data_IF_829936170889
#
_entry.id   IF_829936170889
#
_cell.length_a   1.000
_cell.length_b   1.000
_cell.length_c   1.000
_cell.angle_alpha   90.00
_cell.angle_beta   90.00
_cell.angle_gamma   90.00
#
_symmetry.space_group_name_H-M   'P 1'
#
loop_
_entity.id
_entity.type
_entity.pdbx_description
1 polymer ?
#
# COMPACT_ATOMS: atom_id res chain seq x y z
N UNK A 1 5.72 -3.50 -13.41
CA UNK A 1 4.12 -3.31 -13.96
C UNK A 1 3.77 -2.55 -14.20
N UNK A 2 2.82 -1.94 -14.09
CA UNK A 2 1.72 -1.00 -14.62
C UNK A 2 2.12 0.17 -14.20
N UNK A 3 1.60 1.03 -14.66
CA UNK A 3 1.57 2.47 -13.70
C UNK A 3 -0.26 3.23 -13.42
N UNK A 4 -0.38 3.74 -13.10
CA UNK A 4 -1.84 4.56 -13.08
C UNK A 4 -1.62 5.28 -13.20
N UNK A 5 -0.83 6.12 -12.89
CA UNK A 5 -0.71 7.89 -13.75
C UNK A 5 0.46 7.85 -14.49
N UNK A 6 0.39 9.21 -15.24
CA UNK A 6 1.60 9.64 -15.93
C UNK A 6 2.46 10.22 -14.81
N UNK A 7 3.56 10.74 -14.83
CA UNK A 7 4.51 11.11 -13.95
C UNK A 7 4.48 12.63 -13.56
N UNK A 8 3.85 13.53 -14.02
CA UNK A 8 3.66 14.74 -14.23
C UNK A 8 2.15 14.81 -13.17
N UNK A 9 1.06 13.58 -13.30
CA UNK A 9 0.37 13.24 -12.52
C UNK A 9 -0.75 13.94 -12.84
N UNK A 10 -1.29 14.13 -14.07
CA UNK A 10 -2.23 14.73 -15.03
C UNK A 10 -2.81 13.91 -16.16
N UNK A 11 -2.33 12.84 -16.37
CA UNK A 11 -2.87 12.01 -17.44
C UNK A 11 -2.91 10.08 -16.78
N UNK A 12 -4.08 9.74 -16.66
CA UNK A 12 -4.34 8.82 -16.13
C UNK A 12 -4.73 7.91 -18.16
N UNK A 13 -5.35 8.48 -18.84
CA UNK A 13 -5.49 7.48 -20.36
C UNK A 13 -4.06 7.24 -20.81
N UNK A 14 -4.03 5.56 -20.92
CA UNK A 14 -2.87 4.66 -21.56
C UNK A 14 -2.20 4.66 -20.39
N UNK A 15 -2.06 4.46 -19.27
CA UNK A 15 -1.17 4.62 -17.96
C UNK A 15 -2.36 3.56 -17.15
N UNK A 16 -3.60 4.18 -16.51
CA UNK A 16 -4.33 3.33 -15.85
C UNK A 16 -5.02 2.04 -16.64
N UNK A 17 -5.45 2.04 -18.07
CA UNK A 17 -6.19 1.27 -18.86
C UNK A 17 -4.45 0.62 -19.48
N UNK A 18 -3.82 0.42 -19.11
CA UNK A 18 -2.65 0.31 -20.05
C UNK A 18 -2.82 -1.57 -20.32
N UNK A 19 -2.34 -2.30 -20.96
CA UNK A 19 -2.46 -3.47 -21.40
C UNK A 19 -1.82 -4.39 -19.95
N UNK A 20 -0.64 -3.86 -19.73
CA UNK A 20 -0.25 -4.44 -18.12
C UNK A 20 -1.08 -4.38 -17.02
N UNK A 21 -1.87 -3.02 -16.90
CA UNK A 21 -3.09 -3.10 -15.90
C UNK A 21 -4.52 -3.90 -16.29
N UNK A 22 -4.51 -4.47 -17.64
CA UNK A 22 -5.81 -5.41 -17.88
C UNK A 22 -4.78 -6.91 -17.83
N UNK A 23 -3.77 -6.87 -17.97
CA UNK A 23 -3.22 -8.29 -17.59
C UNK A 23 -3.62 -8.89 -15.95
N UNK A 24 -3.43 -7.91 -15.18
CA UNK A 24 -3.50 -7.52 -13.33
C UNK A 24 -4.92 -8.20 -12.91
N UNK A 25 -5.34 -7.27 -13.84
CA UNK A 25 -7.02 -7.59 -13.64
C UNK A 25 -7.68 -8.88 -14.00
N UNK A 26 -7.09 -8.91 -15.49
CA UNK A 26 -7.73 -10.68 -15.48
C UNK A 26 -6.54 -11.63 -14.42
N UNK A 27 -5.91 -11.14 -14.12
CA UNK A 27 -4.45 -12.75 -13.55
C UNK A 27 -5.63 -12.41 -11.84
N UNK A 28 -5.68 -11.69 -11.35
CA UNK A 28 -7.00 -11.39 -10.57
C UNK A 28 -7.99 -11.80 -10.25
N UNK A 29 -8.92 -11.89 -11.46
CA UNK A 29 -10.17 -12.89 -11.93
C UNK A 29 -9.56 -14.16 -11.47
N UNK A 30 -8.32 -14.56 -12.51
CA UNK A 30 -8.62 -16.14 -12.82
C UNK A 30 -7.79 -16.84 -11.10
N UNK A 31 -7.49 -16.10 -9.86
CA UNK A 31 -6.82 -16.39 -8.67
C UNK A 31 -8.44 -16.57 -8.08
N UNK A 32 -9.60 -15.71 -8.46
CA UNK A 32 -10.66 -16.05 -7.80
C UNK A 32 -11.47 -17.02 -8.38
N UNK A 33 -11.54 -17.06 -9.54
CA UNK A 33 -11.93 -18.18 -10.27
C UNK A 33 -11.81 -19.90 -10.13
N UNK A 34 -10.46 -19.42 -9.88
CA UNK A 34 -9.46 -20.92 -9.04
C UNK A 34 -9.54 -21.45 -7.92
N UNK A 35 -10.24 -20.18 -7.20
CA UNK A 35 -10.59 -20.51 -6.09
C UNK A 35 -9.37 -20.58 -4.75
N UNK A 36 -8.60 -20.03 -5.16
CA UNK A 36 -7.24 -19.88 -4.62
C UNK A 36 -7.22 -18.39 -3.81
N UNK A 37 -7.97 -17.54 -3.85
CA UNK A 37 -8.70 -16.86 -2.80
C UNK A 37 -10.22 -16.79 -2.60
N UNK A 38 -10.95 -16.44 -1.14
CA UNK A 38 -12.32 -16.30 -1.05
C UNK A 38 -13.07 -15.12 -1.72
N UNK A 39 -14.10 -15.58 -2.18
CA UNK A 39 -14.76 -14.02 -2.89
C UNK A 39 -15.33 -13.25 -1.77
N UNK A 40 -15.23 -13.97 -0.40
CA UNK A 40 -15.93 -12.98 0.61
C UNK A 40 -14.85 -12.52 1.61
N UNK A 41 -14.69 -11.50 2.70
CA UNK A 41 -13.30 -11.75 3.68
C UNK A 41 -14.29 -12.71 4.42
N UNK A 42 -12.84 -13.48 4.97
CA UNK A 42 -13.13 -14.29 6.37
C UNK A 42 -12.46 -14.10 7.35
N UNK A 43 -12.60 -13.46 8.62
CA UNK A 43 -12.13 -13.16 9.75
C UNK A 43 -11.22 -14.47 9.75
N UNK A 44 -9.91 -14.35 10.14
CA UNK A 44 -8.68 -14.76 10.80
C UNK A 44 -8.66 -16.11 10.01
N UNK A 45 -8.47 -16.05 8.45
CA UNK A 45 -8.30 -16.90 7.68
C UNK A 45 -7.35 -17.52 7.74
N UNK A 46 -5.71 -16.57 7.79
CA UNK A 46 -4.48 -16.95 7.85
C UNK A 46 -4.07 -17.42 9.23
N UNK A 47 -4.26 -16.32 10.62
CA UNK A 47 -4.41 -17.08 11.66
C UNK A 47 -4.64 -18.85 12.16
N UNK A 48 -6.18 -19.06 11.48
CA UNK A 48 -6.61 -20.34 11.80
C UNK A 48 -6.48 -21.70 10.94
N UNK A 49 -4.71 -21.03 10.39
CA UNK A 49 -4.36 -21.83 9.37
C UNK A 49 -4.75 -22.20 7.93
N UNK A 50 -6.03 -21.71 7.91
CA UNK A 50 -6.98 -21.79 6.48
C UNK A 50 -6.59 -21.25 5.45
N UNK A 51 -6.01 -20.48 5.83
CA UNK A 51 -4.74 -19.47 4.68
C UNK A 51 -3.37 -19.70 4.48
N UNK A 52 -2.66 -20.45 3.72
CA UNK A 52 -1.17 -20.38 3.75
C UNK A 52 -0.41 -18.87 3.72
N UNK A 53 -1.18 -18.09 2.85
CA UNK A 53 -0.49 -16.56 2.52
C UNK A 53 -1.41 -15.70 2.91
N UNK A 54 -0.79 -14.49 3.25
CA UNK A 54 -1.51 -13.24 3.65
C UNK A 54 -0.85 -11.92 3.57
N UNK A 55 -1.91 -11.15 2.67
CA UNK A 55 -0.82 -9.91 1.59
C UNK A 55 -1.89 -8.41 2.98
N UNK A 56 -0.66 -7.85 3.82
CA UNK A 56 -1.20 -7.21 4.63
C UNK A 56 -0.61 -6.19 4.93
N UNK A 57 -0.23 -5.04 6.00
CA UNK A 57 0.61 -4.18 6.25
C UNK A 57 1.29 -4.59 7.48
N UNK A 58 2.47 -4.18 7.71
CA UNK A 58 3.65 -4.11 8.66
C UNK A 58 3.28 -4.34 9.88
N UNK A 59 1.88 -3.74 10.42
CA UNK A 59 1.60 -3.85 11.32
C UNK A 59 1.02 -5.24 11.96
N UNK A 60 1.27 -6.03 11.07
CA UNK A 60 0.32 -7.33 10.99
C UNK A 60 1.29 -7.75 11.78
N UNK A 61 2.49 -8.28 11.81
CA UNK A 61 3.52 -8.55 12.33
C UNK A 61 3.30 -8.48 13.97
N UNK A 62 2.94 -7.63 14.84
CA UNK A 62 3.12 -7.46 15.66
C UNK A 62 1.95 -7.99 16.67
N UNK A 63 0.38 -7.62 15.48
CA UNK A 63 -0.74 -8.45 15.63
C UNK A 63 -0.68 -9.38 15.91
N UNK A 64 -0.05 -10.49 14.72
CA UNK A 64 0.00 -11.57 14.98
C UNK A 64 0.72 -12.10 16.19
N UNK A 65 1.71 -11.53 16.69
CA UNK A 65 3.03 -11.85 17.93
C UNK A 65 2.16 -11.42 19.04
N UNK A 66 1.46 -10.82 19.34
CA UNK A 66 0.76 -10.62 20.57
C UNK A 66 -0.69 -11.54 20.91
N UNK A 67 -1.24 -11.66 19.62
CA UNK A 67 -2.85 -12.46 19.66
C UNK A 67 -2.73 -13.84 19.06
N UNK A 68 -1.57 -14.19 18.46
CA UNK A 68 -1.46 -15.21 17.81
C UNK A 68 -0.26 -16.41 18.04
N UNK A 69 0.23 -16.39 19.52
CA UNK A 69 1.56 -16.70 19.29
C UNK A 69 1.86 -18.16 19.04
N UNK A 70 0.89 -19.33 18.72
CA UNK A 70 0.90 -20.38 17.96
C UNK A 70 1.47 -20.27 16.63
N UNK A 71 0.80 -19.21 15.98
CA UNK A 71 1.21 -19.03 14.65
C UNK A 71 2.69 -19.05 14.22
N UNK A 72 3.08 -19.66 13.06
CA UNK A 72 4.32 -20.06 12.92
C UNK A 72 4.54 -19.21 11.64
N UNK A 73 4.60 -17.71 12.09
CA UNK A 73 5.34 -16.64 10.92
C UNK A 73 6.36 -16.58 10.30
N UNK A 74 5.97 -16.61 9.20
CA UNK A 74 6.99 -15.89 7.77
C UNK A 74 6.91 -14.65 7.14
N UNK A 75 7.70 -14.01 6.79
CA UNK A 75 7.39 -12.70 6.28
C UNK A 75 7.95 -12.64 5.38
N UNK A 76 7.82 -12.68 3.97
CA UNK A 76 8.82 -12.66 2.83
C UNK A 76 8.50 -11.29 1.71
N UNK A 77 9.29 -10.54 1.14
CA UNK A 77 8.91 -9.82 0.25
C UNK A 77 7.65 -10.38 -0.80
N UNK A 78 7.22 -9.05 -1.28
CA UNK A 78 6.40 -9.42 -2.35
C UNK A 78 7.00 -10.82 -3.38
N UNK A 79 6.19 -11.56 -3.41
CA UNK A 79 6.89 -12.42 -4.73
C UNK A 79 6.13 -11.72 -6.35
N UNK A 80 7.33 -12.05 -6.91
CA UNK A 80 7.36 -11.65 -8.53
C UNK A 80 7.44 -13.44 -9.19
N UNK A 81 6.90 -13.42 -10.35
CA UNK A 81 7.15 -14.64 -11.37
C UNK A 81 8.34 -14.98 -11.74
N UNK A 82 9.07 -15.72 -12.16
CA UNK A 82 10.08 -16.37 -12.49
C UNK A 82 10.71 -15.35 -13.70
N UNK A 83 9.77 -15.05 -14.43
CA UNK A 83 9.94 -14.57 -15.38
C UNK A 83 10.11 -12.81 -15.20
N UNK A 84 10.23 -12.30 -14.41
CA UNK A 84 9.74 -10.94 -14.03
C UNK A 84 11.55 -10.36 -13.72
N UNK A 85 11.68 -9.51 -14.82
CA UNK A 85 12.99 -9.16 -14.71
C UNK A 85 12.76 -7.57 -14.30
N UNK A 86 11.45 -6.96 -14.15
CA UNK A 86 11.91 -5.48 -13.38
C UNK A 86 11.93 -5.31 -11.96
N UNK A 87 11.78 -4.34 -11.43
CA UNK A 87 12.08 -3.95 -9.97
C UNK A 87 10.88 -4.33 -9.24
N UNK A 88 11.33 -4.87 -7.85
CA UNK A 88 10.13 -4.99 -7.21
C UNK A 88 9.38 -3.83 -6.25
N UNK A 89 8.31 -3.67 -6.16
CA UNK A 89 7.62 -2.73 -5.61
C UNK A 89 7.04 -3.00 -4.41
N UNK A 90 6.68 -2.41 -3.07
CA UNK A 90 5.75 -2.44 -2.24
C UNK A 90 5.13 -0.57 -2.14
N UNK A 91 4.70 -0.79 -1.88
CA UNK A 91 3.91 0.79 -1.46
C UNK A 91 4.08 1.83 -0.19
N UNK A 92 4.76 2.19 -0.25
CA UNK A 92 4.91 2.84 0.77
C UNK A 92 3.73 4.12 0.84
N UNK A 93 3.05 4.11 2.52
CA UNK A 93 1.84 4.89 3.04
C UNK A 93 1.43 4.98 4.27
N UNK A 94 1.86 5.90 4.70
CA UNK A 94 1.97 6.24 6.13
C UNK A 94 0.62 6.95 6.63
N UNK A 95 0.68 7.59 7.97
CA UNK A 95 0.12 8.27 8.97
C UNK A 95 0.69 9.82 9.08
N UNK A 96 0.11 10.99 8.09
CA UNK A 96 1.18 12.43 7.80
C UNK A 96 0.91 13.54 9.30
N UNK A 97 1.59 13.74 9.88
CA UNK A 97 1.24 15.20 10.87
C UNK A 97 1.21 16.08 9.98
N UNK A 98 0.17 17.36 9.84
CA UNK A 98 0.41 18.34 9.52
C UNK A 98 -0.27 19.63 10.64
N UNK A 99 0.58 20.72 10.28
CA UNK A 99 0.02 21.87 11.24
C UNK A 99 -1.14 22.11 10.35
N UNK A 100 -2.26 22.56 10.98
CA UNK A 100 -3.35 23.27 10.62
C UNK A 100 -2.61 24.85 9.85
N UNK A 101 -3.45 25.54 8.99
CA UNK A 101 -3.27 27.04 8.43
C UNK A 101 -4.21 27.77 9.48
N UNK A 102 -4.78 27.41 9.92
CA UNK A 102 -5.70 28.24 11.06
C UNK A 102 -5.06 28.52 12.46
N UNK A 103 -3.91 27.95 12.43
CA UNK A 103 -3.11 27.77 14.29
C UNK A 103 -2.94 28.92 14.53
N UNK A 104 -3.39 29.49 15.68
CA UNK A 104 -2.56 30.56 16.49
C UNK A 104 -1.35 30.63 16.71
N UNK A 105 -0.41 29.58 16.47
CA UNK A 105 1.07 29.15 16.81
C UNK A 105 1.39 28.40 15.94
N UNK A 106 1.65 28.64 14.38
CA UNK A 106 2.52 28.50 13.77
C UNK A 106 4.04 27.25 14.28
N UNK A 107 4.49 28.82 14.71
CA UNK A 107 5.74 28.00 15.44
C UNK A 107 5.65 26.73 15.98
N UNK A 108 5.13 26.95 17.79
CA UNK A 108 4.86 25.58 18.48
C UNK A 108 4.31 24.40 17.75
N UNK A 109 3.28 24.64 16.23
CA UNK A 109 2.70 23.14 15.67
C UNK A 109 3.80 22.94 14.88
N UNK A 110 4.11 23.71 14.09
CA UNK A 110 5.62 23.41 13.30
C UNK A 110 6.68 22.30 14.24
N UNK A 111 7.13 23.03 15.58
CA UNK A 111 7.69 22.12 16.36
C UNK A 111 7.75 20.80 16.66
N UNK A 112 5.95 20.57 16.99
CA UNK A 112 5.29 19.38 17.23
C UNK A 112 5.86 17.87 16.50
N UNK A 113 5.44 18.89 14.80
CA UNK A 113 5.01 18.47 13.95
C UNK A 113 6.85 17.79 13.38
N UNK A 114 7.70 18.65 13.66
CA UNK A 114 9.02 17.86 13.39
C UNK A 114 9.60 17.22 14.40
N UNK A 115 9.37 17.44 15.89
CA UNK A 115 9.17 16.52 16.57
C UNK A 115 8.18 15.23 16.35
N UNK A 116 6.91 14.85 15.93
CA UNK A 116 6.56 13.78 15.88
C UNK A 116 7.03 13.11 14.55
N UNK A 117 7.75 13.50 13.71
CA UNK A 117 8.21 13.01 12.18
C UNK A 117 9.49 12.20 12.58
N UNK A 118 10.33 13.05 13.70
CA UNK A 118 11.76 12.42 14.24
C UNK A 118 11.84 11.20 14.50
N UNK A 119 13.43 10.69 14.70
CA UNK A 119 13.87 9.67 15.03
C UNK A 119 13.56 9.24 16.39
N UNK A 120 14.24 10.04 17.19
CA UNK A 120 13.48 10.17 18.79
C UNK A 120 12.11 9.76 19.11
N UNK A 121 11.34 10.26 18.41
CA UNK A 121 10.20 9.90 18.66
C UNK A 121 9.81 8.87 18.08
N UNK A 122 9.87 8.63 16.91
CA UNK A 122 9.74 7.46 16.33
C UNK A 122 10.21 5.94 17.03
N UNK A 123 11.35 6.20 17.67
CA UNK A 123 12.08 5.28 18.34
C UNK A 123 11.47 5.15 19.86
N UNK A 124 10.67 6.12 20.51
CA UNK A 124 10.19 6.32 21.55
C UNK A 124 8.76 5.33 21.35
N UNK A 125 8.00 5.91 20.33
CA UNK A 125 6.68 5.81 20.10
C UNK A 125 6.94 4.03 19.44
N UNK A 126 7.56 3.38 19.41
CA UNK A 126 7.48 2.13 19.04
C UNK A 126 7.62 1.52 20.45
N UNK A 127 8.95 1.54 21.41
CA UNK A 127 8.88 1.06 22.51
C UNK A 127 7.71 1.26 23.38
N UNK A 128 7.28 2.44 23.48
CA UNK A 128 5.77 2.44 24.43
C UNK A 128 4.56 1.32 23.87
N UNK A 129 4.33 1.79 22.56
CA UNK A 129 3.03 1.49 21.89
C UNK A 129 3.08 0.42 20.58
N UNK A 130 4.09 -0.19 20.30
CA UNK A 130 4.61 -0.86 19.24
C UNK A 130 4.60 -0.55 17.84
N UNK A 131 4.03 0.87 17.84
CA UNK A 131 3.62 1.29 16.52
C UNK A 131 4.56 1.77 16.14
N UNK A 132 4.40 1.50 14.34
CA UNK A 132 5.24 2.01 13.59
C UNK A 132 5.91 3.24 13.23
N UNK A 133 7.30 3.41 13.28
CA UNK A 133 8.30 5.08 13.16
C UNK A 133 7.45 5.09 11.94
N UNK A 134 7.19 6.75 11.59
CA UNK A 134 7.26 7.21 10.61
C UNK A 134 8.28 7.85 9.90
N UNK A 135 9.33 7.73 10.57
CA UNK A 135 10.13 7.87 9.82
C UNK A 135 11.41 6.53 9.70
N UNK A 136 12.13 6.22 8.34
CA UNK A 136 12.59 5.54 7.94
C UNK A 136 14.46 5.14 8.38
N UNK A 137 14.69 6.03 9.08
CA UNK A 137 15.73 6.27 10.12
C UNK A 137 15.58 5.76 11.33
N UNK A 138 14.48 6.17 11.92
CA UNK A 138 13.93 5.39 12.96
C UNK A 138 13.95 3.84 13.55
N UNK A 139 13.67 3.14 12.20
CA UNK A 139 13.49 1.73 12.20
C UNK A 139 15.48 1.24 12.68
N UNK A 140 15.89 1.88 12.20
CA UNK A 140 17.92 1.61 12.32
C UNK A 140 18.43 1.53 13.65
N UNK A 141 17.71 1.95 14.98
CA UNK A 141 17.81 2.68 15.83
C UNK A 141 16.24 1.86 16.84
N UNK A 142 16.07 0.67 16.30
CA UNK A 142 14.96 -0.24 17.06
C UNK A 142 15.37 -1.58 16.66
N UNK A 143 16.22 -2.22 17.70
CA UNK A 143 17.37 -3.71 17.53
C UNK A 143 16.02 -4.60 17.30
N UNK A 144 14.57 -4.65 17.31
CA UNK A 144 13.83 -5.71 16.47
C UNK A 144 14.11 -5.66 14.82
N UNK A 145 14.30 -4.45 14.19
CA UNK A 145 14.56 -4.88 13.37
C UNK A 145 15.71 -4.96 12.59
N UNK A 146 16.79 -5.43 13.26
CA UNK A 146 17.71 -6.00 13.20
C UNK A 146 17.89 -7.56 13.17
N UNK A 147 17.21 -7.90 14.48
CA UNK A 147 17.26 -9.48 15.02
C UNK A 147 16.36 -10.86 14.71
N UNK A 148 15.36 -9.84 14.78
CA UNK A 148 14.28 -10.67 14.26
C UNK A 148 13.48 -10.60 12.72
N UNK A 149 13.71 -11.85 12.49
CA UNK A 149 13.93 -12.23 10.91
C UNK A 149 12.72 -11.98 10.68
N UNK A 150 11.33 -11.33 10.67
CA UNK A 150 10.55 -11.22 9.98
C UNK A 150 10.08 -9.85 10.04
N UNK A 151 10.80 -9.09 11.14
CA UNK A 151 11.20 -7.50 11.18
C UNK A 151 11.58 -7.37 10.62
N UNK A 152 12.95 -7.59 10.45
CA UNK A 152 13.90 -7.39 9.64
C UNK A 152 13.41 -7.55 7.81
N UNK A 153 12.95 -8.92 7.25
CA UNK A 153 12.25 -8.71 6.07
C UNK A 153 11.53 -7.46 5.68
N UNK A 154 10.57 -7.03 6.86
CA UNK A 154 9.68 -5.79 6.26
C UNK A 154 10.91 -4.71 6.35
N UNK A 155 11.78 -4.43 7.18
CA UNK A 155 12.49 -3.18 7.01
C UNK A 155 13.41 -2.96 5.39
N UNK A 156 13.72 -4.57 5.01
CA UNK A 156 14.61 -5.12 4.09
C UNK A 156 13.47 -4.70 2.56
N UNK A 157 12.44 -5.02 2.51
CA UNK A 157 11.32 -4.61 1.78
C UNK A 157 10.91 -3.10 1.79
N UNK A 158 10.95 -2.30 2.87
CA UNK A 158 10.92 -0.90 3.04
C UNK A 158 11.81 -0.25 1.87
N UNK A 159 13.32 -0.49 2.57
CA UNK A 159 14.77 -0.01 1.72
C UNK A 159 14.54 -0.18 1.00
N UNK A 160 14.70 -1.13 0.27
CA UNK A 160 15.16 -1.61 -1.13
C UNK A 160 13.78 -1.63 -2.29
N UNK A 161 12.70 -1.18 -1.70
CA UNK A 161 11.27 -1.52 -2.54
C UNK A 161 10.25 -0.83 -2.27
N UNK A 162 10.85 0.04 -1.40
CA UNK A 162 9.82 0.88 -0.99
C UNK A 162 9.47 2.33 -1.85
N UNK A 163 8.27 2.29 -2.61
CA UNK A 163 7.56 3.49 -3.68
C UNK A 163 6.53 4.05 -3.05
N UNK A 164 6.72 5.29 -3.22
CA UNK A 164 5.35 6.67 -2.98
C UNK A 164 4.29 6.19 -3.90
N UNK A 165 2.74 6.20 -3.28
CA UNK A 165 2.08 6.20 -4.29
C UNK A 165 1.69 7.45 -5.05
N UNK A 166 1.32 7.11 -6.31
CA UNK A 166 1.51 8.18 -7.36
C UNK A 166 1.14 10.09 -6.79
N UNK A 167 1.72 10.76 -7.58
CA UNK A 167 1.59 11.91 -7.13
C UNK A 167 0.31 12.68 -7.50
N UNK A 168 -0.84 12.44 -7.56
CA UNK A 168 -1.85 13.59 -8.49
C UNK A 168 -3.09 13.90 -7.78
N UNK A 169 -3.40 15.51 -7.99
CA UNK A 169 -4.26 15.62 -7.17
C UNK A 169 -5.47 15.23 -7.09
N UNK A 170 -5.86 13.93 -7.76
CA UNK A 170 -7.08 13.45 -7.67
C UNK A 170 -6.85 11.78 -7.61
N UNK A 171 -5.60 12.07 -6.49
CA UNK A 171 -5.32 10.33 -6.26
C UNK A 171 -6.50 9.44 -5.19
N UNK A 172 -7.18 10.03 -4.71
CA UNK A 172 -8.48 9.45 -3.97
C UNK A 172 -9.89 8.78 -4.93
N UNK A 173 -9.60 9.79 -6.32
CA UNK A 173 -10.60 9.24 -7.19
C UNK A 173 -9.65 7.78 -8.34
N UNK A 174 -8.57 8.30 -7.87
CA UNK A 174 -7.56 7.20 -8.88
C UNK A 174 -7.87 5.81 -8.15
N UNK A 175 -7.33 5.78 -6.34
CA UNK A 175 -7.89 4.95 -5.36
C UNK A 175 -9.18 3.86 -5.81
N UNK A 176 -10.04 4.70 -5.46
CA UNK A 176 -10.87 4.14 -5.47
C UNK A 176 -11.87 3.52 -7.04
N UNK A 177 -11.21 4.13 -7.86
CA UNK A 177 -11.64 3.69 -9.36
C UNK A 177 -10.88 2.51 -9.35
N UNK A 178 -9.62 2.28 -9.21
CA UNK A 178 -8.99 1.21 -9.09
C UNK A 178 -9.52 -0.17 -8.42
N UNK A 179 -10.26 0.80 -6.95
CA UNK A 179 -11.05 -1.01 -6.76
C UNK A 179 -11.81 -1.53 -6.93
N UNK A 180 -12.70 -0.62 -7.41
CA UNK A 180 -13.79 -0.83 -8.10
C UNK A 180 -13.73 -1.64 -9.30
N UNK A 181 -12.87 -1.28 -9.91
CA UNK A 181 -12.22 -2.13 -11.37
C UNK A 181 -11.84 -3.24 -10.76
N UNK A 182 -11.00 -3.39 -10.23
CA UNK A 182 -10.40 -4.71 -9.19
C UNK A 182 -11.87 -5.99 -8.89
N UNK A 183 -12.63 -5.31 -7.96
CA UNK A 183 -13.83 -5.86 -7.79
C UNK A 183 -15.03 -5.88 -9.06
N UNK A 184 -15.29 -5.74 -10.15
CA UNK A 184 -16.02 -5.32 -11.04
C UNK A 184 -15.71 -7.00 -11.60
N UNK A 185 -14.56 -7.04 -12.23
CA UNK A 185 -13.51 -7.88 -13.08
C UNK A 185 -13.01 -9.16 -12.09
N UNK A 186 -12.74 -8.72 -11.21
CA UNK A 186 -12.25 -10.13 -10.10
C UNK A 186 -12.89 -10.78 -9.74
N UNK A 187 -14.20 -9.88 -8.82
CA UNK A 187 -15.23 -10.90 -8.53
C UNK A 187 -17.05 -10.88 -9.34
N UNK A 188 -16.53 -9.94 -10.30
CA UNK A 188 -17.63 -10.05 -11.28
C UNK A 188 -17.48 -10.35 -12.56
N UNK A 189 -16.64 -10.76 -13.10
CA UNK A 189 -15.73 -11.52 -14.42
C UNK A 189 -16.44 -10.47 -15.25
N UNK A 190 -16.10 -9.34 -15.56
CA UNK A 190 -16.64 -8.01 -16.19
C UNK A 190 -15.28 -8.28 -17.22
N UNK A 191 -15.48 -7.85 -18.42
CA UNK A 191 -14.51 -7.29 -19.33
C UNK A 191 -13.48 -6.39 -19.02
N UNK A 192 -11.95 -6.67 -18.87
CA UNK A 192 -11.12 -5.58 -17.85
C UNK A 192 -10.97 -4.24 -18.48
N UNK A 193 -10.99 -4.41 -19.68
CA UNK A 193 -10.31 -3.08 -20.62
C UNK A 193 -11.31 -2.30 -20.61
N UNK A 194 -12.77 -2.72 -20.35
CA UNK A 194 -14.01 -1.83 -20.51
C UNK A 194 -14.57 -1.33 -19.18
N UNK A 195 -13.93 -1.92 -18.18
CA UNK A 195 -13.94 -1.17 -16.61
C UNK A 195 -12.70 -0.18 -16.27
N UNK A 196 -11.45 -0.50 -16.61
CA UNK A 196 -10.42 0.24 -17.02
C UNK A 196 -10.89 1.84 -17.88
N UNK A 197 -11.29 1.72 -18.78
CA UNK A 197 -11.43 2.98 -19.98
C UNK A 197 -12.73 3.55 -19.17
N UNK A 198 -13.66 2.96 -18.47
CA UNK A 198 -14.48 3.80 -17.58
C UNK A 198 -14.00 4.10 -16.58
N UNK A 199 -13.25 3.78 -15.75
CA UNK A 199 -12.49 4.61 -14.82
C UNK A 199 -11.60 5.32 -15.46
N UNK A 200 -10.54 5.46 -16.49
CA UNK A 200 -10.20 6.58 -17.11
C UNK A 200 -11.56 7.63 -17.47
N UNK A 201 -12.59 7.31 -17.84
CA UNK A 201 -13.34 8.44 -18.12
C UNK A 201 -13.78 9.18 -16.35
N UNK A 202 -13.77 8.79 -15.30
CA UNK A 202 -14.28 8.97 -14.38
C UNK A 202 -13.09 10.11 -13.48
N UNK A 203 -11.68 9.55 -13.85
CA UNK A 203 -10.87 9.92 -12.86
C UNK A 203 -10.29 11.32 -14.16
N UNK A 204 -10.51 11.66 -15.01
CA UNK A 204 -10.35 12.48 -16.20
C UNK A 204 -11.46 13.59 -15.73
N UNK A 205 -12.30 13.44 -15.32
CA UNK A 205 -13.76 14.60 -15.40
C UNK A 205 -13.53 15.16 -14.16
N UNK A 206 -12.25 14.65 -13.08
CA UNK A 206 -12.07 15.25 -12.11
C UNK A 206 -10.55 15.82 -12.29
N UNK A 207 -9.64 15.68 -13.47
CA UNK A 207 -8.47 16.03 -13.36
C UNK A 207 -8.65 17.41 -14.06
N UNK A 208 -9.91 17.68 -15.11
CA UNK A 208 -10.48 18.52 -15.94
C UNK A 208 -10.27 19.75 -15.12
N UNK A 209 -10.32 19.75 -13.69
CA UNK A 209 -10.32 21.11 -12.98
C UNK A 209 -9.26 21.42 -12.23
N UNK A 210 -7.99 20.58 -12.72
CA UNK A 210 -6.93 21.43 -12.39
C UNK A 210 -5.50 21.38 -13.57
N UNK A 211 -6.71 21.08 -14.96
CA UNK A 211 -6.04 21.28 -16.14
C UNK A 211 -6.52 22.20 -16.81
N UNK A 212 -7.19 23.14 -15.99
CA UNK A 212 -7.98 24.22 -17.35
C UNK A 212 -7.82 25.50 -16.64
N UNK A 213 -6.30 25.83 -16.11
CA UNK A 213 -5.66 27.08 -15.76
C UNK A 213 -4.14 27.14 -17.43
#
# INVERSE_FOLDING_TARGET
GGNLVSEDGLTVDGYFNSEKNVEVMNYFHQIVENKYMSEAPIENLFESGRAAFKFDGAWEVNTIYENYPDVNLGVAPYVVGDDWDGERYTPTGSWAFAASSETDNIEGATELVKWMSGVESGVRIWNEAKSLPSTYKAFEQIDIFQTDENYNALYQQLSKYGHPRPKTPVYPQVSTSFQQALESVGLGGKDAQAELDKSVERINAKLERYTRE
#
